data_IF_185192711887
#
_entry.id   IF_185192711887
#
_cell.length_a   1.000
_cell.length_b   1.000
_cell.length_c   1.000
_cell.angle_alpha   90.00
_cell.angle_beta   90.00
_cell.angle_gamma   90.00
#
_symmetry.space_group_name_H-M   'P 1'
#
loop_
_entity.id
_entity.type
_entity.pdbx_description
1 polymer ?
#
# COMPACT_ATOMS: atom_id res chain seq x y z
N UNK A 1 -6.98 -17.09 5.11
CA UNK A 1 -5.06 -16.72 4.85
C UNK A 1 -4.67 -17.01 3.61
N UNK A 2 -4.12 -16.17 2.95
CA UNK A 2 -2.83 -16.37 1.64
C UNK A 2 -2.58 -17.72 1.65
N UNK A 3 -3.10 -18.41 0.76
CA UNK A 3 -2.23 -19.60 -0.01
C UNK A 3 -0.80 -20.01 -0.46
N UNK A 4 -1.27 -18.71 -1.00
CA UNK A 4 0.11 -18.01 -1.96
C UNK A 4 1.27 -17.93 -1.34
N UNK A 5 2.68 -18.73 -1.78
CA UNK A 5 4.17 -19.30 -1.43
C UNK A 5 4.67 -17.51 -1.40
N UNK A 6 5.43 -16.96 -0.21
CA UNK A 6 5.94 -15.98 0.12
C UNK A 6 6.57 -15.41 -1.00
N UNK A 7 7.63 -16.28 -1.50
CA UNK A 7 8.54 -15.74 -3.04
C UNK A 7 7.14 -15.59 -4.13
N UNK A 8 6.09 -15.91 -4.20
CA UNK A 8 5.17 -15.47 -5.39
C UNK A 8 4.41 -14.04 -4.74
N UNK A 9 4.51 -14.08 -3.28
CA UNK A 9 3.70 -12.27 -3.24
C UNK A 9 4.50 -11.47 -2.79
N UNK A 10 5.99 -11.58 -2.82
CA UNK A 10 6.72 -10.80 -2.90
C UNK A 10 7.12 -10.52 -4.25
N UNK A 11 7.17 -11.26 -4.99
CA UNK A 11 6.92 -10.79 -6.93
C UNK A 11 6.17 -9.84 -7.17
N UNK A 12 4.86 -9.97 -6.97
CA UNK A 12 3.29 -9.62 -7.21
C UNK A 12 3.74 -8.30 -6.63
N UNK A 13 4.10 -8.14 -5.24
CA UNK A 13 4.05 -6.70 -4.52
C UNK A 13 5.33 -5.94 -5.50
N UNK A 14 6.30 -6.58 -5.52
CA UNK A 14 7.65 -6.15 -6.16
C UNK A 14 6.76 -5.02 -7.70
N UNK A 15 6.38 -5.99 -8.33
CA UNK A 15 6.05 -5.26 -9.66
C UNK A 15 5.06 -4.65 -9.51
N UNK A 16 3.76 -5.08 -8.66
CA UNK A 16 2.94 -3.55 -8.87
C UNK A 16 3.50 -2.71 -8.35
N UNK A 17 3.71 -2.62 -7.04
CA UNK A 17 4.82 -1.42 -6.66
C UNK A 17 5.53 0.07 -7.29
N UNK A 18 6.01 -1.27 -8.36
CA UNK A 18 7.07 -0.49 -9.35
C UNK A 18 6.43 0.76 -10.55
N UNK A 19 4.98 -0.13 -10.86
CA UNK A 19 4.25 0.59 -11.59
C UNK A 19 3.54 1.56 -10.91
N UNK A 20 3.12 1.63 -9.48
CA UNK A 20 2.48 2.24 -9.00
C UNK A 20 3.21 3.94 -9.09
N UNK A 21 4.49 3.71 -8.48
CA UNK A 21 5.84 4.69 -8.98
C UNK A 21 6.05 5.63 -9.65
N UNK A 22 6.03 4.45 -10.84
CA UNK A 22 5.95 5.07 -12.27
C UNK A 22 4.29 6.07 -12.61
N UNK A 23 3.13 5.73 -12.39
CA UNK A 23 1.78 6.28 -12.26
C UNK A 23 2.16 7.33 -11.59
N UNK A 24 2.64 7.31 -10.58
CA UNK A 24 2.88 8.20 -9.61
C UNK A 24 3.32 9.73 -10.00
N UNK A 25 5.14 9.33 -10.46
CA UNK A 25 5.81 10.24 -10.68
C UNK A 25 5.47 10.76 -11.98
N UNK A 26 4.21 9.78 -12.87
CA UNK A 26 3.90 10.41 -14.16
C UNK A 26 2.56 11.44 -13.85
N UNK A 27 2.36 11.37 -13.12
CA UNK A 27 0.75 12.14 -12.79
C UNK A 27 0.09 12.01 -11.52
N UNK A 28 0.92 12.33 -10.49
CA UNK A 28 0.48 13.22 -9.54
C UNK A 28 0.67 14.36 -9.14
N UNK A 29 1.26 15.30 -9.76
CA UNK A 29 1.17 16.61 -9.89
C UNK A 29 0.83 16.91 -11.32
N UNK A 30 0.28 16.46 -12.39
CA UNK A 30 -0.03 16.86 -13.56
C UNK A 30 -1.43 16.93 -13.55
N UNK A 31 -2.06 15.60 -13.15
CA UNK A 31 -3.15 15.21 -13.11
C UNK A 31 -3.68 15.04 -12.24
N UNK A 32 -3.25 14.97 -10.75
CA UNK A 32 -3.62 14.89 -9.58
C UNK A 32 -4.86 15.20 -9.12
N UNK A 33 -5.57 16.61 -9.54
CA UNK A 33 -6.75 17.22 -9.62
C UNK A 33 -8.21 16.86 -10.17
N UNK A 34 -7.59 15.51 -10.96
CA UNK A 34 -8.67 14.75 -12.03
C UNK A 34 -9.55 14.07 -11.13
N UNK A 35 -11.06 14.78 -10.84
CA UNK A 35 -11.94 13.97 -9.97
C UNK A 35 -12.62 12.88 -10.54
N UNK A 36 -12.86 11.26 -9.95
CA UNK A 36 -13.43 10.44 -10.37
C UNK A 36 -14.97 9.88 -9.54
N UNK A 37 -15.62 9.44 -9.66
CA UNK A 37 -16.89 8.48 -8.56
C UNK A 37 -16.12 7.18 -7.83
N UNK A 38 -15.67 7.27 -6.88
CA UNK A 38 -15.67 6.09 -6.25
C UNK A 38 -16.87 5.29 -5.92
N UNK A 39 -17.19 4.14 -6.03
CA UNK A 39 -18.29 3.68 -6.22
C UNK A 39 -19.43 3.63 -4.80
N UNK A 40 -18.81 3.98 -3.30
CA UNK A 40 -19.15 3.88 -2.23
C UNK A 40 -18.86 5.20 -1.45
N UNK A 41 -17.66 6.05 -1.97
CA UNK A 41 -17.05 7.13 -0.88
C UNK A 41 -17.22 8.29 -1.62
N UNK A 42 -17.96 8.77 -2.76
CA UNK A 42 -17.89 9.75 -3.53
C UNK A 42 -17.18 10.17 -3.96
N UNK A 43 -16.79 11.53 -4.72
CA UNK A 43 -15.64 12.07 -5.37
C UNK A 43 -14.56 11.83 -4.77
N UNK A 44 -13.55 11.71 -5.39
CA UNK A 44 -12.34 11.83 -4.94
C UNK A 44 -11.45 12.19 -6.04
N UNK A 45 -10.08 12.61 -5.58
CA UNK A 45 -9.45 13.25 -6.69
C UNK A 45 -8.53 12.01 -6.81
N UNK A 46 -7.35 12.35 -8.20
CA UNK A 46 -6.46 11.32 -8.26
C UNK A 46 -5.26 11.30 -7.40
N UNK A 47 -4.99 12.10 -6.72
CA UNK A 47 -4.41 12.41 -5.66
C UNK A 47 -4.61 12.13 -4.73
N UNK A 48 -5.81 12.05 -4.21
CA UNK A 48 -6.18 11.34 -3.04
C UNK A 48 -6.08 9.71 -3.06
N UNK A 49 -6.14 9.48 -3.88
CA UNK A 49 -6.08 7.57 -4.47
C UNK A 49 -4.75 7.67 -4.47
N UNK A 50 -3.60 8.18 -4.66
CA UNK A 50 -2.16 8.10 -4.59
C UNK A 50 -1.64 7.91 -3.09
N UNK A 51 -2.40 9.24 -2.23
CA UNK A 51 -2.18 9.09 -1.04
C UNK A 51 -2.51 8.14 -0.11
N UNK A 52 -4.13 7.55 -0.49
CA UNK A 52 -4.60 6.81 0.40
C UNK A 52 -3.46 5.34 0.09
N UNK A 53 -3.07 4.90 -1.02
CA UNK A 53 -2.02 3.84 -1.11
C UNK A 53 -0.99 4.02 -0.55
N UNK A 54 -0.23 5.36 -0.12
CA UNK A 54 1.39 5.94 0.67
C UNK A 54 0.43 5.63 2.34
N UNK A 55 -0.77 6.07 2.83
CA UNK A 55 -0.85 5.95 4.21
C UNK A 55 -1.37 4.50 4.34
N UNK A 56 -1.60 3.86 3.35
CA UNK A 56 -2.58 2.08 3.31
C UNK A 56 -0.67 1.53 3.81
N UNK A 57 0.42 1.84 3.35
CA UNK A 57 1.64 1.08 2.79
C UNK A 57 2.36 1.56 4.23
N UNK A 58 2.53 2.88 4.98
CA UNK A 58 2.56 2.87 6.23
C UNK A 58 1.92 2.20 7.22
N UNK A 59 0.84 2.04 7.26
CA UNK A 59 -0.21 1.28 8.34
C UNK A 59 0.46 -0.09 8.27
N UNK A 60 0.45 -0.58 7.12
CA UNK A 60 0.97 -2.10 7.39
C UNK A 60 2.63 -2.16 7.77
N UNK A 61 3.20 -1.44 7.69
CA UNK A 61 4.50 -1.10 7.45
C UNK A 61 4.46 -1.10 9.71
N UNK A 62 3.71 -0.55 10.19
CA UNK A 62 3.71 0.01 11.33
C UNK A 62 3.18 -1.36 12.48
N UNK A 63 2.10 -2.48 11.25
CA UNK A 63 1.83 -3.66 11.87
C UNK A 63 2.76 -4.63 11.95
N UNK A 64 3.41 -4.59 10.77
CA UNK A 64 4.92 -5.25 10.66
C UNK A 64 6.07 -5.19 11.73
N UNK A 65 6.20 -4.14 11.91
CA UNK A 65 6.97 -3.40 12.91
C UNK A 65 6.38 -4.14 14.43
N UNK A 66 5.28 -3.99 14.64
CA UNK A 66 4.82 -4.58 16.01
C UNK A 66 4.72 -5.76 16.10
N UNK A 67 4.46 -6.40 14.83
CA UNK A 67 4.47 -8.07 15.30
C UNK A 67 5.75 -8.49 15.47
N UNK A 68 6.94 -7.74 14.58
CA UNK A 68 8.23 -7.90 15.14
C UNK A 68 8.90 -7.99 16.38
N UNK A 69 8.33 -6.27 17.00
CA UNK A 69 8.81 -5.96 18.19
C UNK A 69 8.32 -7.28 19.41
N UNK A 70 6.82 -7.44 18.69
CA UNK A 70 5.77 -8.59 19.99
C UNK A 70 6.90 -9.84 19.80
N UNK A 71 6.69 -10.53 18.61
CA UNK A 71 7.66 -11.62 17.71
C UNK A 71 9.39 -12.07 18.80
N UNK A 72 9.90 -10.81 19.31
CA UNK A 72 11.17 -10.84 20.05
C UNK A 72 10.71 -10.66 21.50
N UNK A 73 9.96 -10.61 21.95
CA UNK A 73 9.71 -10.92 23.63
C UNK A 73 9.64 -12.30 23.63
N UNK A 74 10.58 -12.93 24.96
CA UNK A 74 10.81 -14.61 24.88
C UNK A 74 9.99 -14.47 25.73
N UNK A 75 9.64 -16.02 24.76
CA UNK A 75 7.98 -16.80 24.78
C UNK A 75 8.44 -17.64 26.59
N UNK A 76 7.89 -17.35 26.95
CA UNK A 76 7.82 -17.62 28.62
C UNK A 76 7.96 -19.27 28.39
N UNK A 77 9.04 -20.21 28.83
CA UNK A 77 9.42 -21.19 28.90
C UNK A 77 7.90 -21.96 29.95
#
# INVERSE_FOLDING_TARGET
MSSIPLGVSQRIFSAVREAVVYQARAHYEKNGHLEFVHSEVGVRTLRDEFEKVAWHNERHLAQIEDALDRGVQPRPL
#
